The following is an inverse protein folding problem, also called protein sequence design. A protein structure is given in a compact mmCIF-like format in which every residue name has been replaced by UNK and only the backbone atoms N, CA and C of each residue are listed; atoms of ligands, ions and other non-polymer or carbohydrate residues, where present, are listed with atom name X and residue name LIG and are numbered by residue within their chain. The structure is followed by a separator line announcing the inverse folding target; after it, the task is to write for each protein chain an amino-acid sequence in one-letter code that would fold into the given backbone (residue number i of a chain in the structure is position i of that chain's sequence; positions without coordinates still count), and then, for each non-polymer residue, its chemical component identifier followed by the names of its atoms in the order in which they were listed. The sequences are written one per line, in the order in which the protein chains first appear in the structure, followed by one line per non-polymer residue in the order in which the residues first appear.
data_IF_956914675570
#
_entry.id   IF_956914675570
#
_cell.length_a   1.000
_cell.length_b   1.000
_cell.length_c   1.000
_cell.angle_alpha   90.00
_cell.angle_beta   90.00
_cell.angle_gamma   90.00
#
_symmetry.space_group_name_H-M   'P 1'
#
loop_
_entity.id
_entity.type
_entity.pdbx_description
1 polymer ?
#
# COMPACT_ATOMS: atom_id res chain seq x y z
N UNK A 1 -13.77 10.71 7.82
CA UNK A 1 -13.24 9.05 6.84
C UNK A 1 -14.28 9.03 6.25
N UNK A 2 -13.80 9.26 4.71
CA UNK A 2 -14.19 8.73 3.56
C UNK A 2 -13.77 7.20 2.92
N UNK A 3 -15.21 6.62 2.43
CA UNK A 3 -15.03 5.07 2.34
C UNK A 3 -13.60 4.55 1.61
N UNK A 4 -13.76 4.97 0.23
CA UNK A 4 -13.38 5.11 -0.84
C UNK A 4 -13.89 5.95 -1.87
N UNK A 5 -12.56 6.53 -2.46
CA UNK A 5 -12.66 7.79 -3.99
C UNK A 5 -13.06 6.82 -5.03
N UNK A 6 -13.74 6.85 -6.04
CA UNK A 6 -14.04 6.22 -7.29
C UNK A 6 -14.17 7.08 -8.30
N UNK A 7 -14.46 8.19 -8.04
CA UNK A 7 -14.90 9.36 -8.90
C UNK A 7 -15.00 11.15 -8.50
N UNK A 8 -14.17 12.19 -9.83
CA UNK A 8 -13.72 13.22 -8.96
C UNK A 8 -14.29 14.34 -8.01
N UNK A 9 -15.78 13.80 -7.81
CA UNK A 9 -16.95 14.80 -7.28
C UNK A 9 -16.51 13.96 -5.90
N UNK A 10 -16.56 12.85 -5.47
CA UNK A 10 -15.63 12.51 -4.01
C UNK A 10 -14.77 13.17 -3.09
N UNK A 11 -13.48 12.86 -4.44
CA UNK A 11 -11.87 13.32 -4.51
C UNK A 11 -11.93 14.70 -4.27
N UNK A 12 -12.54 15.77 -4.89
CA UNK A 12 -12.94 16.85 -4.72
C UNK A 12 -13.58 17.53 -3.08
N UNK A 13 -14.49 16.70 -3.29
CA UNK A 13 -14.46 16.92 -1.54
C UNK A 13 -13.58 16.35 -0.33
N UNK A 14 -13.39 15.41 -0.75
CA UNK A 14 -12.17 14.75 0.40
C UNK A 14 -10.91 16.21 0.42
N UNK A 15 -10.21 16.13 -0.61
CA UNK A 15 -9.17 17.09 -0.86
C UNK A 15 -9.58 18.78 -0.41
N UNK A 16 -11.31 19.37 -0.34
CA UNK A 16 -11.30 20.33 -0.11
C UNK A 16 -11.79 20.37 1.93
N UNK A 17 -12.20 19.29 1.82
CA UNK A 17 -11.89 19.54 3.31
C UNK A 17 -10.65 18.99 4.12
N UNK A 18 -9.60 18.35 3.27
CA UNK A 18 -8.72 18.23 4.14
C UNK A 18 -8.02 19.72 4.21
N UNK A 19 -8.19 20.27 3.07
CA UNK A 19 -7.71 21.70 2.73
C UNK A 19 -8.47 23.04 4.10
N UNK A 20 -9.82 22.84 4.39
CA UNK A 20 -9.91 23.54 5.36
C UNK A 20 -9.85 22.82 6.53
N UNK A 21 -8.88 22.16 6.91
CA UNK A 21 -7.94 21.65 8.12
C UNK A 21 -8.92 20.47 8.98
N UNK A 22 -9.17 19.42 7.98
CA UNK A 22 -9.58 17.97 8.58
C UNK A 22 -8.88 17.26 8.25
N UNK A 23 -8.69 16.13 9.34
CA UNK A 23 -8.24 15.15 9.02
C UNK A 23 -8.70 14.34 8.16
N UNK A 24 -8.45 14.14 7.12
CA UNK A 24 -9.46 13.08 5.99
C UNK A 24 -8.59 11.95 5.87
N UNK A 25 -8.99 10.38 5.87
CA UNK A 25 -8.45 9.21 5.58
C UNK A 25 -9.63 8.65 4.26
N UNK A 26 -9.00 8.04 3.65
CA UNK A 26 -9.79 7.59 2.63
C UNK A 26 -9.17 6.29 1.72
N UNK A 27 -9.74 5.63 0.92
CA UNK A 27 -9.10 4.88 0.00
C UNK A 27 -9.31 4.76 -1.67
N UNK A 28 -7.80 4.24 -1.84
CA UNK A 28 -8.58 3.99 -3.49
C UNK A 28 -7.77 2.93 -4.15
N UNK A 29 -8.74 1.95 -5.07
CA UNK A 29 -7.44 0.59 -5.86
C UNK A 29 -6.71 1.22 -6.87
N UNK A 30 -5.27 1.17 -6.18
CA UNK A 30 -4.41 1.34 -6.82
C UNK A 30 -2.93 0.03 -6.40
N UNK A 31 -2.26 -0.34 -7.38
CA UNK A 31 -1.10 -1.45 -7.14
C UNK A 31 -0.29 -1.34 -6.24
N UNK A 32 0.17 0.34 -6.02
CA UNK A 32 1.12 0.97 -5.17
C UNK A 32 0.97 2.09 -4.94
N UNK A 33 1.85 2.64 -3.96
CA UNK A 33 1.40 4.16 -3.56
C UNK A 33 1.92 5.22 -4.63
N UNK A 34 2.65 5.15 -5.96
CA UNK A 34 2.98 6.14 -6.60
C UNK A 34 1.76 6.68 -7.53
N UNK A 35 1.38 5.08 -7.85
CA UNK A 35 0.10 4.93 -8.31
C UNK A 35 -1.59 5.93 -7.91
N UNK A 36 -1.34 5.70 -6.88
CA UNK A 36 -2.41 6.53 -6.20
C UNK A 36 -2.03 8.11 -6.74
N UNK A 37 -1.38 8.94 -6.74
CA UNK A 37 -1.07 10.04 -7.62
C UNK A 37 -1.81 10.25 -8.64
N UNK A 38 -1.39 9.15 -9.78
CA UNK A 38 -1.44 9.04 -11.08
C UNK A 38 -3.01 8.90 -11.01
N UNK A 39 -3.84 7.97 -10.19
CA UNK A 39 -5.06 8.05 -10.24
C UNK A 39 -6.17 9.03 -10.02
N UNK A 40 -5.48 9.68 -9.17
CA UNK A 40 -5.92 10.99 -8.63
C UNK A 40 -5.81 11.70 -9.93
N UNK A 41 -4.93 12.57 -10.45
CA UNK A 41 -5.09 12.63 -11.72
C UNK A 41 -5.95 12.39 -12.59
N UNK A 42 -6.14 10.92 -12.71
CA UNK A 42 -6.37 10.70 -14.23
C UNK A 42 -8.03 10.69 -13.55
N UNK A 43 -8.44 11.09 -12.37
CA UNK A 43 -9.88 11.52 -11.83
C UNK A 43 -10.00 12.92 -12.02
N UNK A 44 -9.16 13.58 -12.84
CA UNK A 44 -8.96 15.14 -12.97
C UNK A 44 -8.84 16.32 -11.57
N UNK A 45 -8.30 15.50 -10.58
CA UNK A 45 -7.73 16.78 -9.20
C UNK A 45 -6.85 17.43 -10.12
N UNK A 46 -6.84 18.42 -9.95
CA UNK A 46 -5.33 18.83 -9.93
C UNK A 46 -4.35 18.88 -9.51
N UNK A 47 -2.76 19.38 -9.59
CA UNK A 47 -2.00 18.67 -9.38
C UNK A 47 -1.32 18.74 -7.89
N UNK A 48 -1.66 20.54 -7.98
CA UNK A 48 -1.02 21.29 -6.70
C UNK A 48 -2.27 21.35 -5.94
N UNK A 49 -3.91 20.59 -6.26
CA UNK A 49 -4.33 20.56 -4.93
C UNK A 49 -4.03 19.04 -4.16
N UNK A 50 -3.32 18.22 -4.80
CA UNK A 50 -2.76 16.96 -4.57
C UNK A 50 -1.61 17.24 -3.65
N UNK A 51 -1.41 17.82 -3.46
CA UNK A 51 0.33 18.55 -3.24
C UNK A 51 0.09 19.10 -2.01
N UNK A 52 -0.88 19.97 -2.25
CA UNK A 52 -1.26 20.57 -0.76
C UNK A 52 -1.81 20.37 0.26
N UNK A 53 -2.70 19.18 -0.64
CA UNK A 53 -3.55 18.56 0.46
C UNK A 53 -3.08 17.25 1.26
N UNK A 54 -2.33 16.16 0.54
CA UNK A 54 -1.84 14.61 0.51
C UNK A 54 -0.87 14.69 1.62
N UNK A 55 -0.97 13.61 2.89
CA UNK A 55 0.00 13.92 3.41
C UNK A 55 0.50 12.77 3.36
N UNK A 56 0.29 11.88 3.35
CA UNK A 56 0.70 10.24 3.16
C UNK A 56 -0.54 9.29 2.07
N UNK A 57 0.69 8.36 1.61
CA UNK A 57 -0.22 7.73 0.76
C UNK A 57 0.15 5.71 1.34
N UNK A 58 -0.72 4.92 2.03
CA UNK A 58 0.09 3.65 2.12
C UNK A 58 -0.55 2.59 1.25
N UNK A 59 0.15 1.70 0.68
CA UNK A 59 -0.21 0.93 -0.43
C UNK A 59 0.16 -0.44 0.58
N UNK A 60 -0.56 -1.27 0.65
CA UNK A 60 -0.47 -2.52 1.53
C UNK A 60 -1.02 -4.14 0.76
N UNK A 61 -0.76 -4.78 1.03
CA UNK A 61 -1.13 -6.70 0.69
C UNK A 61 -0.92 -7.16 1.57
N UNK A 62 -1.50 -8.42 1.59
CA UNK A 62 -1.22 -9.31 2.45
C UNK A 62 -0.96 -10.15 1.84
N UNK A 63 0.02 -10.99 2.62
CA UNK A 63 0.39 -12.57 2.67
C UNK A 63 0.41 -13.20 3.66
N UNK A 64 -0.04 -14.55 3.51
CA UNK A 64 -0.32 -15.98 3.98
C UNK A 64 1.10 -16.01 4.79
N UNK A 65 0.74 -16.21 6.18
CA UNK A 65 1.84 -16.83 7.13
C UNK A 65 2.36 -18.29 6.70
N UNK A 66 3.42 -18.41 7.18
CA UNK A 66 4.06 -20.18 7.14
C UNK A 66 3.57 -20.09 8.55
N UNK A 67 2.72 -21.61 8.33
CA UNK A 67 2.10 -22.58 9.52
C UNK A 67 3.42 -22.73 10.58
N UNK A 68 3.41 -22.03 11.83
CA UNK A 68 4.67 -22.68 12.75
C UNK A 68 4.88 -23.85 12.98
N UNK A 69 3.17 -24.94 12.66
CA UNK A 69 3.53 -25.73 13.15
C UNK A 69 3.94 -27.38 12.34
N UNK A 70 3.71 -26.71 10.94
CA UNK A 70 4.04 -27.77 9.39
C UNK A 70 5.41 -27.17 9.20
N UNK A 71 6.01 -25.49 9.69
CA UNK A 71 6.73 -25.07 8.76
C UNK A 71 6.15 -24.55 7.30
N UNK A 72 5.23 -24.78 6.65
CA UNK A 72 4.83 -24.78 5.45
C UNK A 72 4.76 -25.92 4.86
N UNK A 73 4.77 -27.27 5.23
CA UNK A 73 5.06 -28.72 4.55
C UNK A 73 3.16 -28.93 4.58
N UNK A 74 2.53 -28.20 5.10
CA UNK A 74 1.57 -28.80 5.21
C UNK A 74 0.73 -29.54 6.93
N UNK A 75 -0.56 -29.78 7.26
CA UNK A 75 -0.95 -29.96 8.01
C UNK A 75 -2.66 -29.97 8.62
N UNK A 76 -3.20 -30.59 9.49
CA UNK A 76 -4.50 -30.76 9.74
C UNK A 76 -4.87 -29.14 10.21
N UNK A 77 -4.16 -28.55 11.03
CA UNK A 77 -4.25 -27.03 11.64
C UNK A 77 -3.56 -25.86 11.07
N UNK A 78 -3.61 -26.12 9.66
CA UNK A 78 -3.51 -24.98 8.65
C UNK A 78 -3.91 -25.44 7.28
N UNK A 79 -3.85 -24.29 6.51
CA UNK A 79 -5.08 -23.84 4.75
C UNK A 79 -3.46 -24.31 4.14
N UNK A 80 -2.69 -25.50 3.65
CA UNK A 80 -1.88 -25.99 2.89
C UNK A 80 -0.51 -25.52 3.49
N UNK A 81 -0.17 -25.39 4.64
CA UNK A 81 1.39 -24.97 5.08
C UNK A 81 1.26 -23.93 5.11
N UNK A 82 0.14 -22.49 5.38
CA UNK A 82 -0.11 -21.77 5.59
C UNK A 82 -0.87 -21.75 6.76
N UNK A 83 -0.21 -20.59 8.10
CA UNK A 83 -1.80 -20.01 9.29
C UNK A 83 -1.60 -18.59 9.12
N UNK A 84 -2.51 -18.01 9.17
CA UNK A 84 -2.89 -16.27 9.60
C UNK A 84 -2.05 -15.51 8.15
N UNK A 85 -2.17 -13.86 8.48
CA UNK A 85 -1.76 -13.38 7.38
C UNK A 85 -0.88 -12.41 7.88
N UNK A 86 -0.04 -11.62 7.14
CA UNK A 86 0.84 -10.76 7.75
C UNK A 86 1.30 -9.42 6.19
N UNK A 87 0.79 -8.41 6.71
CA UNK A 87 0.68 -7.32 5.80
C UNK A 87 2.04 -7.20 5.42
N UNK A 88 2.21 -6.15 4.31
CA UNK A 88 3.17 -5.85 3.43
C UNK A 88 3.13 -4.36 3.07
N UNK A 89 3.86 -2.97 3.41
CA UNK A 89 3.70 -1.98 3.02
C UNK A 89 4.41 -0.85 2.21
N UNK A 90 3.79 -0.16 1.80
CA UNK A 90 4.75 0.70 1.03
C UNK A 90 4.26 2.18 0.95
N UNK A 91 4.49 3.18 2.01
CA UNK A 91 4.36 4.76 2.59
C UNK A 91 5.33 5.90 1.28
N UNK A 92 3.96 6.38 1.34
CA UNK A 92 4.65 7.92 0.37
C UNK A 92 3.89 8.83 1.30
N UNK A 93 5.16 9.62 1.47
CA UNK A 93 5.06 10.98 2.23
C UNK A 93 5.09 12.58 2.04
N UNK A 94 4.55 13.49 2.22
CA UNK A 94 4.47 14.96 1.92
C UNK A 94 5.85 15.68 2.45
N UNK A 95 6.91 15.42 3.55
CA UNK A 95 7.69 16.33 3.67
C UNK A 95 8.59 16.24 3.08
N UNK A 96 9.09 16.26 2.17
CA UNK A 96 10.76 16.12 0.71
C UNK A 96 11.78 16.42 1.49
N UNK A 97 12.45 16.41 -0.36
CA UNK A 97 12.15 17.86 -0.43
C UNK A 97 12.53 18.15 -2.04
N UNK A 98 12.59 17.44 -2.93
CA UNK A 98 11.86 17.53 -4.56
C UNK A 98 10.78 16.45 -4.83
N UNK A 99 10.66 16.53 -5.79
CA UNK A 99 10.00 15.39 -6.64
C UNK A 99 11.13 15.38 -8.01
N UNK A 100 12.29 14.13 -7.12
CA UNK A 100 12.75 13.39 -7.69
C UNK A 100 12.28 11.77 -7.28
N UNK A 101 11.99 11.05 -8.34
CA UNK A 101 11.42 9.86 -8.56
C UNK A 101 12.20 8.37 -7.65
N UNK A 102 12.95 9.12 -6.61
CA UNK A 102 14.47 8.33 -6.72
C UNK A 102 14.46 8.25 -4.51
N UNK A 103 13.82 9.27 -4.13
CA UNK A 103 14.12 9.24 -2.58
C UNK A 103 12.10 9.53 -1.67
N UNK A 104 10.93 9.18 -2.34
CA UNK A 104 10.54 8.87 -1.06
C UNK A 104 10.81 8.02 0.10
N UNK A 105 10.65 8.42 0.91
CA UNK A 105 11.12 7.78 2.51
C UNK A 105 10.05 6.71 2.74
N UNK A 106 10.44 5.95 1.49
CA UNK A 106 9.36 4.24 1.95
C UNK A 106 10.08 3.84 3.37
N UNK A 107 9.70 3.19 4.37
CA UNK A 107 9.58 2.12 5.06
C UNK A 107 10.21 0.81 4.27
N UNK A 108 10.09 0.80 3.04
CA UNK A 108 10.47 -0.13 2.06
C UNK A 108 10.32 0.61 0.50
N UNK A 109 11.30 0.41 -0.41
CA UNK A 109 11.24 1.30 -1.77
C UNK A 109 9.86 0.62 -2.55
N UNK A 110 9.80 -0.51 -2.40
CA UNK A 110 8.55 -0.88 -2.69
C UNK A 110 7.56 -2.48 -1.99
N UNK A 111 6.66 -2.15 -2.30
CA UNK A 111 5.67 -3.77 -1.68
C UNK A 111 6.67 -5.14 -1.18
N UNK A 112 7.70 -5.06 -2.94
CA UNK A 112 8.18 -6.65 -2.69
C UNK A 112 10.02 -6.37 -1.97
N UNK A 113 10.50 -4.88 -1.89
CA UNK A 113 11.35 -4.79 -0.73
C UNK A 113 10.29 -5.20 0.56
N UNK A 114 9.49 -4.89 1.14
CA UNK A 114 8.83 -5.27 2.60
C UNK A 114 8.64 -6.77 2.51
N UNK A 115 8.04 -7.51 1.11
CA UNK A 115 7.73 -9.07 1.12
C UNK A 115 9.25 -9.11 1.41
N UNK A 116 10.74 -9.12 0.58
CA UNK A 116 11.33 -9.76 1.42
C UNK A 116 12.13 -9.82 2.46
N UNK A 117 11.68 -8.60 3.57
CA UNK A 117 12.22 -8.50 4.88
C UNK A 117 11.07 -9.79 5.62
N UNK A 118 10.05 -10.17 5.21
CA UNK A 118 9.21 -10.99 5.46
C UNK A 118 9.81 -12.48 5.40
N UNK A 119 10.14 -12.92 4.16
CA UNK A 119 10.98 -13.81 3.48
C UNK A 119 12.60 -13.93 4.21
N UNK A 120 12.92 -12.95 4.64
CA UNK A 120 14.45 -13.13 5.61
C UNK A 120 13.87 -13.17 6.91
N UNK A 121 12.88 -12.97 7.51
CA UNK A 121 12.34 -13.37 8.53
C UNK A 121 12.04 -14.44 8.88
N UNK A 122 11.61 -15.30 7.41
CA UNK A 122 10.92 -16.50 7.36
C UNK A 122 9.49 -16.50 8.06
N UNK A 123 8.75 -15.68 7.84
CA UNK A 123 7.34 -15.42 8.03
C UNK A 123 6.23 -16.08 6.92
N UNK A 124 7.22 -15.37 5.44
CA UNK A 124 5.67 -16.52 4.10
C UNK A 124 7.10 -17.38 3.69
N UNK A 125 6.27 -17.19 2.19
CA UNK A 125 7.17 -18.39 1.32
C UNK A 125 7.42 -17.34 0.31
N UNK A 126 8.20 -17.80 -0.82
CA UNK A 126 8.38 -17.40 -1.84
C UNK A 126 7.56 -17.40 -3.15
N UNK A 127 6.75 -18.43 -3.13
CA UNK A 127 5.79 -18.64 -4.09
C UNK A 127 4.16 -17.51 -3.46
N UNK A 128 4.37 -17.45 -2.25
CA UNK A 128 2.94 -16.64 -2.03
C UNK A 128 3.47 -15.07 -1.83
N UNK A 129 4.76 -14.81 -2.04
CA UNK A 129 5.29 -13.47 -2.32
C UNK A 129 4.59 -12.87 -4.21
N UNK A 130 4.95 -14.71 -4.84
CA UNK A 130 4.92 -14.17 -6.48
C UNK A 130 3.61 -14.35 -6.51
N UNK A 131 2.70 -14.80 -5.41
CA UNK A 131 1.40 -15.20 -5.70
C UNK A 131 0.55 -13.73 -5.97
N UNK A 132 0.87 -12.99 -4.67
CA UNK A 132 0.14 -11.97 -4.61
C UNK A 132 0.78 -10.54 -5.07
N UNK A 133 1.74 -10.41 -5.70
CA UNK A 133 2.71 -9.61 -6.26
C UNK A 133 3.42 -9.68 -7.51
N UNK A 134 3.27 -10.69 -8.35
CA UNK A 134 3.35 -11.12 -9.23
C UNK A 134 4.69 -11.07 -9.54
N UNK A 135 5.59 -11.70 -10.97
CA UNK A 135 6.64 -12.25 -11.33
C UNK A 135 7.84 -10.70 -11.43
N UNK A 136 7.11 -9.71 -11.64
CA UNK A 136 7.48 -7.78 -11.68
C UNK A 136 8.67 -7.59 -10.70
#
# INVERSE_FOLDING_TARGET
MLGEIRDQESAEIALRAAQTGHLVLSTLHTNDAPSAIERLLQLGIKEYEIKNSLQLIIAQRLLRKRCPQCGGKGCDNCYHGYKGRTGIYQLLTKQGKFFEKSTAYLDYDSLRASAEQKLAANITTVDEVKRVLGDG
#
